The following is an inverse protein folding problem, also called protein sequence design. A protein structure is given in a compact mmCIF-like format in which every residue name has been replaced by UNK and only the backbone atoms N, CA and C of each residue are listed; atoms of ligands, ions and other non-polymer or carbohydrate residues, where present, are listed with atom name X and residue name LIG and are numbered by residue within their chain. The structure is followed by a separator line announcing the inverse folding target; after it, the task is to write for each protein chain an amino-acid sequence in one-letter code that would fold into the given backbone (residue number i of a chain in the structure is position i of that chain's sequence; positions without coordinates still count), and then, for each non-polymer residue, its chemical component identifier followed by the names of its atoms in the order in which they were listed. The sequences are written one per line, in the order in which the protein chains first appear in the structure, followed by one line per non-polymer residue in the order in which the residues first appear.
data_IF_624281242285
#
_entry.id   IF_624281242285
#
_cell.length_a   1.000
_cell.length_b   1.000
_cell.length_c   1.000
_cell.angle_alpha   90.00
_cell.angle_beta   90.00
_cell.angle_gamma   90.00
#
_symmetry.space_group_name_H-M   'P 1'
#
loop_
_entity.id
_entity.type
_entity.pdbx_description
1 polymer ?
#
# COMPACT_ATOMS: atom_id res chain seq x y z
N UNK A 1 15.29 13.02 -3.24
CA UNK A 1 14.73 11.46 -3.40
C UNK A 1 16.34 10.88 -2.86
N UNK A 2 16.31 10.72 -2.15
CA UNK A 2 17.84 10.11 -1.16
C UNK A 2 18.05 8.39 -1.86
N UNK A 3 18.88 8.37 -2.13
CA UNK A 3 19.45 6.94 -2.62
C UNK A 3 19.28 5.61 -1.25
N UNK A 4 19.45 6.10 0.05
CA UNK A 4 18.28 5.48 0.90
C UNK A 4 17.10 4.75 0.83
N UNK A 5 16.11 5.81 0.27
CA UNK A 5 15.45 4.72 0.23
C UNK A 5 14.90 3.92 -0.85
N UNK A 6 15.80 3.58 -2.09
CA UNK A 6 16.36 2.55 -3.19
C UNK A 6 16.81 1.18 -2.50
N UNK A 7 17.52 1.66 -1.47
CA UNK A 7 18.10 0.65 -1.04
C UNK A 7 17.72 -0.41 0.14
N UNK A 8 16.67 0.46 1.17
CA UNK A 8 15.63 -0.40 1.11
C UNK A 8 14.17 -1.19 1.08
N UNK A 9 14.56 -0.45 -0.34
CA UNK A 9 13.68 -0.94 -1.30
C UNK A 9 13.59 -2.34 -2.03
N UNK A 10 14.64 -2.74 -2.27
CA UNK A 10 15.48 -4.20 -2.47
C UNK A 10 15.78 -4.89 -1.34
N UNK A 11 15.91 -4.24 -0.20
CA UNK A 11 15.88 -4.91 1.30
C UNK A 11 14.32 -5.43 1.87
N UNK A 12 13.28 -4.79 1.58
CA UNK A 12 12.18 -5.03 1.77
C UNK A 12 11.05 -6.25 0.64
N UNK A 13 12.03 -6.00 -0.42
CA UNK A 13 11.28 -6.97 -1.64
C UNK A 13 12.03 -8.45 -1.55
N UNK A 14 13.27 -8.41 -1.29
CA UNK A 14 13.60 -9.92 -0.75
C UNK A 14 13.46 -10.41 0.46
N UNK A 15 13.51 -9.76 1.30
CA UNK A 15 12.94 -10.34 2.92
C UNK A 15 11.35 -11.05 2.88
N UNK A 16 10.44 -10.52 1.99
CA UNK A 16 9.01 -10.76 1.45
C UNK A 16 9.53 -12.13 0.49
N UNK A 17 10.45 -13.05 0.20
CA UNK A 17 10.15 -14.02 -0.81
C UNK A 17 10.58 -15.40 -0.16
N UNK A 18 11.50 -15.42 1.13
CA UNK A 18 11.44 -16.33 1.91
C UNK A 18 10.96 -16.56 3.08
N UNK A 19 9.60 -16.36 3.60
CA UNK A 19 8.74 -16.64 4.38
C UNK A 19 7.03 -16.82 4.26
N UNK A 20 7.40 -17.68 3.01
CA UNK A 20 5.91 -18.46 2.63
C UNK A 20 5.80 -19.76 2.88
N UNK A 21 7.41 -20.43 3.48
CA UNK A 21 7.37 -21.94 3.46
C UNK A 21 7.82 -21.94 5.29
N UNK A 22 6.85 -21.59 6.03
CA UNK A 22 6.53 -21.97 7.66
C UNK A 22 5.49 -23.22 7.52
N UNK A 23 5.74 -24.35 7.78
CA UNK A 23 4.32 -25.28 7.70
C UNK A 23 3.77 -24.77 9.05
N UNK A 24 2.28 -24.59 9.32
CA UNK A 24 1.52 -24.40 10.20
C UNK A 24 1.64 -25.37 11.33
N UNK A 25 2.24 -25.04 12.85
CA UNK A 25 2.07 -25.53 13.73
C UNK A 25 0.82 -26.35 13.92
N UNK A 26 0.55 -27.57 14.28
CA UNK A 26 0.00 -27.97 13.89
C UNK A 26 -0.68 -28.25 15.47
N UNK A 27 -2.26 -28.12 15.76
CA UNK A 27 -2.88 -27.98 17.06
C UNK A 27 -2.10 -28.97 18.17
N UNK A 28 -1.88 -28.75 18.97
CA UNK A 28 -1.47 -30.18 20.14
C UNK A 28 -1.96 -29.37 21.19
N UNK A 29 -3.64 -29.52 21.71
CA UNK A 29 -3.95 -29.09 22.55
C UNK A 29 -4.93 -30.34 23.43
N UNK A 30 -4.20 -32.00 23.48
CA UNK A 30 -4.88 -32.74 24.29
C UNK A 30 -4.04 -33.36 25.52
N UNK A 31 -4.41 -32.74 26.32
CA UNK A 31 -3.54 -33.51 27.79
C UNK A 31 -4.32 -33.30 28.76
N UNK A 32 -5.86 -32.63 29.17
CA UNK A 32 -6.16 -32.32 30.29
C UNK A 32 -7.60 -33.16 29.72
N UNK A 33 -7.84 -34.08 29.42
CA UNK A 33 -9.30 -34.85 28.85
C UNK A 33 -9.42 -36.32 29.99
N UNK A 34 -8.53 -36.39 31.44
CA UNK A 34 -9.22 -37.36 32.17
C UNK A 34 -9.47 -36.85 33.60
N UNK A 35 -10.19 -36.60 34.55
CA UNK A 35 -10.96 -36.45 35.84
C UNK A 35 -12.52 -36.39 35.46
N UNK A 36 -13.19 -37.30 35.85
CA UNK A 36 -14.72 -37.54 36.30
C UNK A 36 -15.68 -36.14 36.27
N UNK A 37 -16.31 -36.47 36.41
CA UNK A 37 -17.87 -36.09 36.37
C UNK A 37 -18.41 -35.35 37.03
N UNK A 38 -19.47 -34.21 36.64
CA UNK A 38 -20.93 -34.19 37.27
C UNK A 38 -21.60 -32.96 36.49
N UNK A 39 -22.62 -32.85 36.64
CA UNK A 39 -23.93 -32.45 36.03
C UNK A 39 -24.03 -31.18 36.20
N UNK A 40 -24.05 -30.07 34.89
CA UNK A 40 -25.60 -29.33 34.74
C UNK A 40 -25.39 -27.93 33.75
N UNK A 41 -25.92 -27.43 33.23
CA UNK A 41 -25.67 -26.81 32.15
C UNK A 41 -26.63 -25.32 32.40
N UNK A 42 -26.44 -24.16 33.47
CA UNK A 42 -26.54 -22.76 33.96
C UNK A 42 -26.55 -21.93 32.76
N UNK A 43 -27.19 -21.41 31.89
CA UNK A 43 -27.49 -20.19 31.15
C UNK A 43 -26.39 -19.05 31.55
N UNK A 44 -26.18 -18.54 30.43
CA UNK A 44 -25.24 -16.93 30.60
C UNK A 44 -25.03 -16.96 29.42
N UNK A 45 -26.84 -15.69 29.37
CA UNK A 45 -26.56 -14.91 28.35
C UNK A 45 -24.91 -13.92 28.87
N UNK A 46 -24.13 -13.84 27.77
CA UNK A 46 -23.13 -13.28 27.80
C UNK A 46 -22.78 -12.39 26.68
N UNK A 47 -23.35 -11.10 26.61
CA UNK A 47 -22.92 -10.47 25.43
C UNK A 47 -21.15 -10.20 25.07
N UNK A 48 -21.12 -10.51 24.17
CA UNK A 48 -19.75 -10.83 23.40
C UNK A 48 -19.15 -9.30 23.49
N UNK A 49 -18.08 -9.04 24.01
CA UNK A 49 -17.28 -7.52 23.68
C UNK A 49 -17.02 -7.47 22.53
N UNK A 50 -17.45 -6.35 21.79
CA UNK A 50 -16.79 -5.59 20.59
C UNK A 50 -15.29 -6.29 20.61
N UNK A 51 -14.76 -7.48 20.40
CA UNK A 51 -12.79 -7.03 20.39
C UNK A 51 -12.86 -6.07 19.48
N UNK A 52 -12.29 -4.71 19.52
CA UNK A 52 -11.37 -4.19 18.81
C UNK A 52 -10.60 -5.05 18.06
N UNK A 53 -11.06 -4.88 16.51
CA UNK A 53 -9.85 -5.26 15.45
C UNK A 53 -8.58 -4.63 15.59
N UNK A 54 -7.93 -5.85 16.21
CA UNK A 54 -6.39 -5.36 16.26
C UNK A 54 -6.02 -5.95 14.87
N UNK A 55 -5.44 -5.33 14.20
CA UNK A 55 -4.94 -4.98 13.11
C UNK A 55 -3.48 -5.87 13.32
N UNK A 56 -3.23 -7.19 12.54
CA UNK A 56 -2.27 -7.60 12.45
C UNK A 56 -1.27 -7.33 11.80
N UNK A 57 0.15 -7.94 12.49
CA UNK A 57 1.14 -7.41 11.46
C UNK A 57 1.07 -7.70 10.40
N UNK A 58 0.52 -8.62 9.68
CA UNK A 58 0.71 -8.99 8.32
C UNK A 58 -0.27 -8.33 7.53
N UNK A 59 -1.72 -7.68 8.20
CA UNK A 59 -2.53 -6.89 7.57
C UNK A 59 -1.78 -5.70 7.62
N UNK A 60 -1.33 -5.37 8.33
CA UNK A 60 -0.45 -3.48 8.35
C UNK A 60 0.49 -3.88 7.29
N UNK A 61 1.16 -5.35 7.10
CA UNK A 61 2.01 -4.63 5.65
C UNK A 61 1.62 -5.07 4.38
N UNK A 62 0.35 -5.86 4.31
CA UNK A 62 -0.27 -6.00 3.18
C UNK A 62 -1.04 -4.91 3.05
N UNK A 63 -1.01 -3.61 3.50
CA UNK A 63 -1.86 -2.48 3.59
C UNK A 63 -0.64 -1.38 3.02
N UNK A 64 0.52 -1.76 3.48
CA UNK A 64 1.70 -1.01 3.13
C UNK A 64 2.26 -1.13 1.48
N UNK A 65 2.11 -2.42 1.41
CA UNK A 65 2.25 -3.09 -0.55
C UNK A 65 1.19 -2.22 -1.00
N UNK A 66 0.23 -2.32 -0.56
CA UNK A 66 -0.87 -2.00 -1.53
C UNK A 66 -0.47 -0.60 -1.54
N UNK A 67 -0.27 0.58 -0.43
CA UNK A 67 -0.41 1.91 -1.00
C UNK A 67 0.90 1.97 -1.50
N UNK A 68 2.06 1.78 -1.64
CA UNK A 68 3.43 1.42 -2.58
C UNK A 68 3.30 1.48 -4.09
N UNK A 69 2.51 0.19 -4.37
CA UNK A 69 1.44 0.24 -5.84
C UNK A 69 0.90 1.22 -6.22
N UNK A 70 -0.15 1.31 -5.39
CA UNK A 70 -1.03 2.90 -5.95
C UNK A 70 0.19 3.63 -6.07
N UNK A 71 0.94 4.29 -5.32
CA UNK A 71 1.91 5.73 -5.39
C UNK A 71 2.88 5.36 -6.62
N UNK A 72 3.68 4.62 -6.82
CA UNK A 72 4.27 4.04 -8.03
C UNK A 72 3.77 4.11 -9.09
N UNK A 73 1.86 3.52 -9.34
CA UNK A 73 0.85 3.52 -10.54
C UNK A 73 0.70 5.60 -10.28
N UNK A 74 0.72 6.17 -9.54
CA UNK A 74 0.44 7.77 -9.89
C UNK A 74 1.78 8.74 -10.33
N UNK A 75 2.50 7.69 -9.37
CA UNK A 75 4.27 8.61 -9.83
C UNK A 75 4.64 8.32 -11.81
N UNK A 76 4.41 7.16 -11.91
CA UNK A 76 4.21 6.65 -13.79
C UNK A 76 3.56 7.26 -14.52
N UNK A 77 2.15 7.57 -13.92
CA UNK A 77 1.45 8.82 -14.44
C UNK A 77 1.74 10.47 -14.71
N UNK A 78 2.34 10.66 -13.66
CA UNK A 78 2.96 11.82 -13.65
C UNK A 78 4.16 12.01 -14.36
N UNK A 79 4.97 10.65 -14.49
CA UNK A 79 6.03 11.21 -15.58
C UNK A 79 5.29 11.42 -16.92
N UNK A 80 4.76 10.51 -17.22
CA UNK A 80 3.80 10.55 -18.47
C UNK A 80 3.15 11.75 -19.00
N UNK A 81 2.73 12.50 -17.53
CA UNK A 81 2.67 14.09 -18.23
C UNK A 81 3.50 15.08 -18.14
N UNK A 82 4.50 14.83 -17.79
CA UNK A 82 5.80 15.36 -17.52
C UNK A 82 6.07 15.38 -19.07
N UNK A 83 6.73 14.26 -19.58
CA UNK A 83 6.53 14.02 -21.06
C UNK A 83 5.76 14.65 -21.89
N UNK A 84 4.75 15.13 -22.15
CA UNK A 84 3.53 15.97 -22.41
C UNK A 84 3.76 17.35 -22.25
N UNK A 85 4.30 17.81 -21.26
CA UNK A 85 4.14 19.26 -20.79
C UNK A 85 5.17 19.86 -21.93
N UNK A 86 5.48 20.60 -22.84
CA UNK A 86 6.29 20.98 -23.21
C UNK A 86 7.50 22.33 -22.29
N UNK A 87 8.58 21.22 -22.45
CA UNK A 87 10.16 21.90 -21.84
C UNK A 87 11.16 22.18 -22.80
N UNK A 88 11.91 22.69 -22.18
CA UNK A 88 12.94 22.81 -22.99
C UNK A 88 14.05 21.47 -23.23
N UNK A 89 15.10 20.84 -23.72
CA UNK A 89 15.28 19.70 -24.22
C UNK A 89 16.75 19.14 -22.83
N UNK A 90 17.28 20.22 -22.31
CA UNK A 90 18.01 19.82 -21.31
C UNK A 90 17.48 20.80 -19.82
N UNK A 91 16.46 20.97 -19.49
CA UNK A 91 15.73 21.50 -18.30
C UNK A 91 15.63 20.59 -17.20
N UNK A 92 16.03 21.19 -16.11
CA UNK A 92 16.02 20.48 -15.14
C UNK A 92 14.50 19.28 -15.25
N UNK A 93 14.19 18.06 -14.50
CA UNK A 93 12.91 17.54 -14.20
C UNK A 93 12.04 18.74 -13.25
N UNK A 94 10.88 18.62 -13.88
CA UNK A 94 10.18 19.77 -13.36
C UNK A 94 9.29 19.17 -11.84
N UNK A 95 9.33 19.92 -10.96
CA UNK A 95 8.48 19.66 -9.67
C UNK A 95 6.79 19.20 -10.04
N UNK A 96 6.15 18.41 -8.67
CA UNK A 96 4.62 18.62 -9.05
C UNK A 96 3.92 19.69 -9.63
N UNK A 97 4.07 20.47 -8.67
CA UNK A 97 3.19 21.60 -8.71
C UNK A 97 3.51 22.69 -10.50
N UNK A 98 5.07 22.79 -10.60
CA UNK A 98 5.64 23.55 -11.75
C UNK A 98 4.78 22.54 -13.05
N UNK A 99 5.40 21.11 -13.30
CA UNK A 99 4.30 20.38 -13.70
C UNK A 99 2.68 20.90 -13.93
N UNK A 100 1.98 20.90 -13.00
CA UNK A 100 0.45 20.63 -13.27
C UNK A 100 0.06 22.21 -13.70
N UNK A 101 0.93 23.05 -13.23
CA UNK A 101 0.75 24.33 -13.59
C UNK A 101 0.96 24.86 -15.34
N UNK A 102 2.39 24.04 -15.78
CA UNK A 102 2.52 23.98 -17.14
C UNK A 102 1.51 23.02 -17.94
N UNK A 103 1.00 22.09 -17.41
CA UNK A 103 -0.08 21.54 -18.17
C UNK A 103 -1.49 22.42 -18.26
N UNK A 104 -1.76 23.04 -17.45
CA UNK A 104 -3.04 23.66 -17.58
C UNK A 104 -2.42 25.06 -18.50
N UNK A 105 -1.65 25.36 -18.57
CA UNK A 105 -1.48 27.01 -19.53
C UNK A 105 -1.51 26.27 -20.60
N UNK A 106 -0.12 25.17 -20.94
CA UNK A 106 -0.11 24.73 -22.50
C UNK A 106 -1.38 23.97 -22.76
N UNK A 107 -2.77 23.74 -22.26
CA UNK A 107 -4.07 22.85 -22.80
C UNK A 107 -4.70 24.60 -23.21
N UNK A 108 -5.00 25.45 -22.21
CA UNK A 108 -5.20 26.55 -22.54
C UNK A 108 -4.88 27.43 -24.13
N UNK A 109 -3.65 27.15 -24.30
CA UNK A 109 -3.01 28.15 -24.83
C UNK A 109 -3.02 27.15 -26.75
N UNK A 110 -3.05 25.97 -26.44
CA UNK A 110 -3.42 24.59 -27.40
C UNK A 110 -5.13 24.93 -27.85
N UNK A 111 -6.03 25.41 -26.92
CA UNK A 111 -7.06 25.47 -27.43
C UNK A 111 -7.40 27.11 -27.73
N UNK A 112 -6.91 28.35 -27.34
CA UNK A 112 -6.26 29.30 -28.14
C UNK A 112 -6.36 29.45 -29.36
N UNK A 113 -5.06 28.63 -30.25
CA UNK A 113 -4.61 28.45 -31.21
C UNK A 113 -5.53 27.74 -32.17
N UNK A 114 -6.14 27.02 -31.88
CA UNK A 114 -7.05 25.98 -32.41
C UNK A 114 -8.70 27.26 -32.76
N UNK A 115 -9.23 27.86 -31.83
CA UNK A 115 -10.41 28.55 -32.95
C UNK A 115 -9.80 30.19 -32.62
N UNK A 116 -9.09 30.83 -32.97
CA UNK A 116 -7.83 31.64 -33.81
C UNK A 116 -7.48 31.29 -35.09
N UNK A 117 -7.89 29.91 -35.56
CA UNK A 117 -8.35 29.67 -37.02
C UNK A 117 -9.29 28.98 -37.62
#
# INVERSE_FOLDING_TARGET
FTVIEVSLFSLSVHWETEQTDRPSNARSNDFYALSSSTASPVSASSGKPKRKRVISSVQRQAANIRERKRMFSLNEAFDRLRRKVPTFAYEKRLSRIETLRLAIVYIAFMTDILEKN
#
